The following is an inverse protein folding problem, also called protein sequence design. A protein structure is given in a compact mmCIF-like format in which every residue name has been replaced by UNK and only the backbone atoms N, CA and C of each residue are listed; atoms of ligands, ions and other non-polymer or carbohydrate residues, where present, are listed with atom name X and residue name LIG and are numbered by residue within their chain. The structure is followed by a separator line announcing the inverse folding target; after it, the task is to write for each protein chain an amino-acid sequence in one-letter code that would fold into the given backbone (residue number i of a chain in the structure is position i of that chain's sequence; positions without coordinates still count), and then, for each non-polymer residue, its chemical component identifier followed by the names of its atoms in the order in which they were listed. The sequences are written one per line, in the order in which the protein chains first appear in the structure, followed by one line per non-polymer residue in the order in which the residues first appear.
data_IF_847173073546
#
_entry.id   IF_847173073546
#
_cell.length_a   1.000
_cell.length_b   1.000
_cell.length_c   1.000
_cell.angle_alpha   90.00
_cell.angle_beta   90.00
_cell.angle_gamma   90.00
#
_symmetry.space_group_name_H-M   'P 1'
#
loop_
_entity.id
_entity.type
_entity.pdbx_description
1 polymer ?
#
# COMPACT_ATOMS: atom_id res chain seq x y z
N UNK A 1 27.76 5.21 15.68
CA UNK A 1 28.43 3.39 15.81
C UNK A 1 27.29 2.72 15.70
N UNK A 2 27.56 1.31 15.28
CA UNK A 2 26.50 0.10 15.12
C UNK A 2 26.43 -0.13 16.27
N UNK A 3 25.08 -1.25 16.44
CA UNK A 3 23.95 -1.31 18.07
C UNK A 3 25.48 -2.08 18.94
N UNK A 4 26.81 -3.02 18.19
CA UNK A 4 27.52 -3.60 18.65
C UNK A 4 28.73 -2.49 18.67
N UNK A 5 28.63 -1.09 18.97
CA UNK A 5 29.73 -0.34 19.40
C UNK A 5 30.55 -0.12 18.55
N UNK A 6 30.84 -0.93 17.45
CA UNK A 6 31.45 -0.72 16.38
C UNK A 6 31.66 0.74 15.61
N UNK A 7 32.28 1.09 15.04
CA UNK A 7 32.49 2.50 14.23
C UNK A 7 31.44 1.90 12.76
N UNK A 8 30.38 2.77 12.37
CA UNK A 8 30.06 3.39 11.45
C UNK A 8 30.58 4.22 10.62
N UNK A 9 31.50 4.21 9.76
CA UNK A 9 32.30 5.24 9.00
C UNK A 9 31.87 4.71 7.38
N UNK A 10 32.32 5.96 6.62
CA UNK A 10 32.38 5.74 5.32
C UNK A 10 32.06 4.41 4.76
N UNK A 11 33.31 4.04 4.70
CA UNK A 11 33.46 2.43 4.69
C UNK A 11 32.76 0.97 4.84
N UNK A 12 32.19 1.52 6.16
CA UNK A 12 31.04 0.25 6.39
C UNK A 12 29.42 0.59 5.48
N UNK A 13 29.22 2.09 5.70
CA UNK A 13 28.36 2.22 4.86
C UNK A 13 28.08 2.06 3.17
N UNK A 14 29.49 2.23 2.53
CA UNK A 14 29.60 1.72 1.18
C UNK A 14 29.70 0.27 1.32
N UNK A 15 30.04 -0.36 2.21
CA UNK A 15 30.14 -2.09 2.15
C UNK A 15 28.52 -2.65 2.00
N UNK A 16 27.75 -1.93 2.81
CA UNK A 16 26.26 -2.46 3.09
C UNK A 16 25.39 -1.97 1.67
N UNK A 17 26.10 -0.53 1.40
CA UNK A 17 25.20 -0.27 -0.64
C UNK A 17 25.55 -0.92 -1.47
N UNK A 18 27.13 -1.78 -1.51
CA UNK A 18 27.54 -2.46 -2.40
C UNK A 18 26.63 -3.96 -2.35
N UNK A 19 26.73 -4.38 -1.30
CA UNK A 19 26.01 -5.64 -1.01
C UNK A 19 24.32 -4.85 -1.38
N UNK A 20 23.64 -3.90 -1.42
CA UNK A 20 22.39 -3.71 -1.39
C UNK A 20 22.27 -3.97 -2.86
N UNK A 21 23.18 -3.55 -4.00
CA UNK A 21 22.62 -3.13 -5.35
C UNK A 21 23.34 -4.49 -6.10
N UNK A 22 23.91 -5.26 -5.15
CA UNK A 22 24.48 -6.53 -5.90
C UNK A 22 23.02 -7.61 -5.81
N UNK A 23 21.99 -7.78 -4.82
CA UNK A 23 21.28 -8.19 -4.12
C UNK A 23 19.82 -7.88 -4.46
N UNK A 24 19.37 -6.74 -4.34
CA UNK A 24 18.10 -5.94 -4.91
C UNK A 24 18.30 -4.96 -5.87
N UNK A 25 17.12 -5.64 -6.86
CA UNK A 25 16.99 -5.14 -8.35
C UNK A 25 16.77 -3.80 -8.50
N UNK A 26 15.57 -3.55 -7.62
CA UNK A 26 14.79 -2.30 -7.69
C UNK A 26 15.78 -1.42 -7.01
N UNK A 27 16.62 -1.87 -5.88
CA UNK A 27 17.14 -1.00 -5.35
C UNK A 27 18.69 -0.39 -6.12
N UNK A 28 18.37 -1.51 -6.98
CA UNK A 28 20.24 -0.84 -7.97
C UNK A 28 19.44 -0.12 -9.01
N UNK A 29 18.36 -0.58 -9.41
CA UNK A 29 17.50 0.26 -11.18
C UNK A 29 16.96 2.01 -10.18
N UNK A 30 16.78 1.96 -8.74
CA UNK A 30 16.70 3.38 -8.30
C UNK A 30 17.54 4.38 -8.06
N UNK A 31 18.84 3.40 -7.42
CA UNK A 31 19.80 4.51 -6.84
C UNK A 31 20.53 5.14 -8.57
N UNK A 32 20.87 3.93 -8.74
CA UNK A 32 22.06 4.33 -10.62
C UNK A 32 23.20 4.74 -9.77
N UNK A 33 23.93 3.84 -8.91
CA UNK A 33 25.47 4.23 -8.40
C UNK A 33 26.08 3.58 -9.09
N UNK A 34 27.32 4.61 -9.68
CA UNK A 34 28.14 4.31 -10.47
C UNK A 34 29.39 3.77 -9.86
N UNK A 35 29.61 4.50 -8.67
CA UNK A 35 30.63 4.34 -8.05
C UNK A 35 30.99 4.94 -6.91
N UNK A 36 31.30 4.56 -5.39
CA UNK A 36 31.63 4.92 -4.50
C UNK A 36 32.92 5.42 -4.03
N UNK A 37 32.92 6.52 -3.35
CA UNK A 37 34.87 6.59 -2.68
C UNK A 37 34.44 6.70 -1.04
N UNK A 38 35.19 5.97 0.15
CA UNK A 38 35.07 6.59 0.89
C UNK A 38 36.36 6.52 1.53
N UNK A 39 36.45 8.09 2.17
CA UNK A 39 37.49 8.82 3.01
C UNK A 39 36.96 9.08 4.22
N UNK A 40 37.48 8.19 5.48
CA UNK A 40 37.00 8.14 6.90
C UNK A 40 35.56 8.34 6.95
N UNK A 41 35.19 9.47 7.36
CA UNK A 41 33.27 9.98 7.01
C UNK A 41 32.35 10.21 6.16
N UNK A 42 33.48 10.55 4.79
CA UNK A 42 32.74 10.95 3.82
C UNK A 42 32.95 9.79 3.08
N UNK A 43 31.52 9.71 2.47
CA UNK A 43 31.12 8.94 1.04
C UNK A 43 30.90 9.62 0.11
N UNK A 44 31.54 9.17 -0.92
CA UNK A 44 31.00 10.00 -2.33
C UNK A 44 30.31 9.07 -3.38
N UNK A 45 29.10 9.93 -3.75
CA UNK A 45 28.72 8.41 -4.34
C UNK A 45 28.38 9.10 -5.96
N UNK A 46 28.71 8.54 -6.80
CA UNK A 46 28.52 9.01 -7.98
C UNK A 46 27.44 8.17 -8.67
N UNK A 47 26.62 8.75 -9.27
CA UNK A 47 25.56 8.35 -10.05
C UNK A 47 26.06 8.18 -11.48
N UNK A 48 25.03 6.94 -12.23
CA UNK A 48 25.37 6.97 -13.37
C UNK A 48 24.65 7.83 -14.81
N UNK A 49 23.37 8.63 -14.48
CA UNK A 49 22.24 9.43 -14.84
C UNK A 49 22.40 10.51 -13.30
N UNK A 50 22.05 11.55 -14.14
CA UNK A 50 21.37 12.58 -12.96
C UNK A 50 20.39 12.01 -11.89
N UNK A 51 20.47 11.76 -11.01
CA UNK A 51 19.01 10.97 -9.46
C UNK A 51 18.59 12.22 -8.73
N UNK A 52 17.82 13.57 -9.05
CA UNK A 52 17.33 14.58 -8.10
C UNK A 52 16.81 13.66 -6.66
N UNK A 53 16.48 12.30 -7.03
CA UNK A 53 15.49 11.66 -5.87
C UNK A 53 16.43 11.06 -4.97
N UNK A 54 17.67 10.65 -5.41
CA UNK A 54 18.71 9.61 -4.54
C UNK A 54 18.44 9.51 -2.98
N UNK A 55 18.21 10.80 -2.35
CA UNK A 55 18.02 10.71 -0.92
C UNK A 55 17.04 9.82 -0.53
N UNK A 56 15.89 10.20 -1.35
CA UNK A 56 14.75 9.64 -1.28
C UNK A 56 14.42 8.30 -1.27
N UNK A 57 14.92 7.75 -2.14
CA UNK A 57 15.65 6.13 -2.53
C UNK A 57 16.13 5.58 -1.02
N UNK A 58 17.49 6.29 -0.91
CA UNK A 58 18.60 6.14 0.18
C UNK A 58 17.37 5.90 1.57
N UNK A 59 16.37 6.63 1.82
CA UNK A 59 15.66 6.44 2.91
C UNK A 59 14.63 5.28 2.62
N UNK A 60 14.12 4.85 1.61
CA UNK A 60 13.36 3.23 1.32
C UNK A 60 13.94 2.72 2.36
N UNK A 61 12.88 1.20 3.01
CA UNK A 61 13.50 0.21 3.89
C UNK A 61 14.44 -0.54 3.69
N UNK A 62 15.08 -0.45 2.34
CA UNK A 62 16.05 -1.19 1.93
C UNK A 62 17.32 -0.70 1.94
N UNK A 63 17.19 1.12 2.30
CA UNK A 63 18.52 1.55 2.51
C UNK A 63 18.83 1.72 4.14
N UNK A 64 18.66 0.89 4.78
CA UNK A 64 19.02 0.51 6.07
C UNK A 64 20.64 0.34 6.07
N UNK A 65 21.26 0.80 7.10
CA UNK A 65 22.91 0.40 7.34
C UNK A 65 23.17 -0.63 7.92
N UNK A 66 23.39 -1.65 7.54
CA UNK A 66 23.98 -2.97 8.49
C UNK A 66 25.30 -3.37 8.35
N UNK A 67 25.90 -3.72 9.62
CA UNK A 67 27.08 -4.05 9.86
C UNK A 67 27.49 -5.42 8.73
N UNK A 68 28.11 -5.28 7.37
CA UNK A 68 28.69 -6.44 6.61
C UNK A 68 29.74 -7.47 7.21
N UNK A 69 30.55 -6.35 7.80
CA UNK A 69 31.70 -7.85 8.40
C UNK A 69 30.79 -8.86 9.47
N UNK A 70 29.20 -8.21 10.46
CA UNK A 70 28.79 -9.60 10.80
C UNK A 70 27.74 -9.85 9.74
N UNK A 71 27.47 -9.81 9.22
CA UNK A 71 26.55 -9.99 7.60
C UNK A 71 25.04 -10.43 8.12
N UNK A 72 24.28 -10.77 7.47
CA UNK A 72 22.90 -11.51 7.63
C UNK A 72 22.51 -12.52 8.07
N UNK A 73 22.62 -13.08 9.75
CA UNK A 73 22.40 -14.10 10.14
C UNK A 73 21.21 -15.07 9.90
N UNK A 74 21.09 -16.10 9.86
CA UNK A 74 20.16 -17.00 9.56
C UNK A 74 18.88 -16.79 10.51
N UNK A 75 19.03 -16.12 11.61
CA UNK A 75 17.78 -15.44 12.70
C UNK A 75 17.56 -14.07 11.97
N UNK A 76 18.21 -13.63 11.39
CA UNK A 76 17.50 -12.10 10.74
C UNK A 76 17.54 -10.94 11.58
N UNK A 77 18.96 -11.32 12.88
CA UNK A 77 18.85 -10.44 13.69
C UNK A 77 19.94 -9.34 13.18
N UNK A 78 20.17 -8.05 12.47
CA UNK A 78 20.91 -7.58 11.98
C UNK A 78 21.62 -6.79 12.91
N UNK A 79 23.16 -6.57 12.84
CA UNK A 79 23.53 -5.68 13.27
C UNK A 79 23.48 -3.83 12.20
N UNK A 80 22.08 -3.51 13.16
CA UNK A 80 22.38 -1.87 12.76
C UNK A 80 22.82 -0.84 13.44
N UNK A 81 22.30 0.57 13.18
CA UNK A 81 22.65 1.59 13.87
C UNK A 81 20.90 2.27 14.82
N UNK A 82 20.22 1.83 14.43
CA UNK A 82 18.75 2.02 15.20
C UNK A 82 18.49 2.44 16.31
N UNK A 83 17.43 2.52 16.80
CA UNK A 83 17.13 2.71 18.49
C UNK A 83 17.07 1.68 19.05
N UNK A 84 16.53 0.44 18.12
CA UNK A 84 16.43 -0.70 19.30
C UNK A 84 17.60 -2.14 18.11
N UNK A 85 17.43 -2.97 18.63
CA UNK A 85 18.33 -4.30 18.46
C UNK A 85 17.22 -5.59 17.99
N UNK A 86 17.41 -6.10 17.44
CA UNK A 86 16.38 -7.50 17.40
C UNK A 86 17.23 -8.29 17.80
N UNK A 87 16.87 -9.03 19.07
CA UNK A 87 17.00 -10.29 19.69
C UNK A 87 16.45 -11.98 19.47
N UNK A 88 15.25 -11.50 18.51
CA UNK A 88 14.71 -12.82 18.15
C UNK A 88 13.90 -12.24 17.13
N UNK A 89 13.88 -13.11 16.11
CA UNK A 89 12.62 -12.74 14.63
C UNK A 89 12.05 -14.48 14.28
N UNK A 90 10.58 -13.84 14.89
CA UNK A 90 9.99 -15.48 13.98
C UNK A 90 8.84 -14.92 13.38
N UNK A 91 9.20 -15.67 12.19
CA UNK A 91 8.50 -15.30 10.61
C UNK A 91 7.04 -15.57 10.86
N UNK A 92 6.42 -14.31 10.80
CA UNK A 92 4.63 -14.38 10.71
C UNK A 92 4.08 -14.46 12.54
N UNK A 93 5.24 -14.19 13.01
CA UNK A 93 4.48 -14.36 14.42
C UNK A 93 4.84 -13.22 15.49
N UNK A 94 6.01 -12.69 15.83
CA UNK A 94 6.98 -12.00 16.68
C UNK A 94 8.25 -11.56 16.53
N UNK A 95 8.60 -10.03 16.98
CA UNK A 95 9.99 -10.17 16.49
C UNK A 95 10.30 -8.99 18.21
N UNK A 96 11.34 -9.94 18.45
CA UNK A 96 11.26 -8.99 20.40
C UNK A 96 12.89 -7.93 20.06
N UNK A 97 12.65 -6.68 20.32
CA UNK A 97 14.01 -5.61 20.15
C UNK A 97 14.00 -5.47 21.79
N UNK A 98 15.50 -5.15 21.82
CA UNK A 98 15.90 -4.18 23.55
C UNK A 98 16.73 -2.59 22.68
N UNK A 99 16.33 -2.01 23.64
CA UNK A 99 17.23 -0.73 23.45
C UNK A 99 18.57 -0.93 22.91
N UNK A 100 19.07 -0.03 21.94
CA UNK A 100 20.22 -0.06 21.45
C UNK A 100 21.02 1.01 22.29
N UNK A 101 22.13 0.68 23.08
CA UNK A 101 23.05 1.28 24.16
C UNK A 101 23.95 2.60 23.35
N UNK A 102 24.03 2.20 22.23
CA UNK A 102 25.26 2.64 21.19
C UNK A 102 24.36 3.59 20.04
N UNK A 103 22.94 3.84 20.83
CA UNK A 103 22.27 4.83 19.71
C UNK A 103 22.75 6.50 19.52
N UNK A 104 22.36 6.84 18.46
CA UNK A 104 23.63 7.93 18.13
C UNK A 104 22.60 9.00 18.51
N UNK A 105 21.25 9.18 18.24
CA UNK A 105 20.00 10.40 18.46
C UNK A 105 19.52 9.98 19.93
N UNK A 106 20.41 9.81 20.59
CA UNK A 106 19.46 10.52 21.82
C UNK A 106 19.47 9.23 22.93
N UNK A 107 18.82 9.45 24.33
CA UNK A 107 18.06 8.51 24.97
C UNK A 107 16.96 7.09 24.39
N UNK A 108 17.10 6.16 24.61
CA UNK A 108 15.80 4.96 23.98
C UNK A 108 15.17 5.06 25.64
N UNK A 109 13.99 5.17 25.24
CA UNK A 109 13.45 5.37 26.62
C UNK A 109 12.41 4.04 27.08
N UNK A 110 12.42 3.39 25.96
CA UNK A 110 11.71 2.17 26.44
C UNK A 110 12.68 1.10 26.07
N UNK A 111 12.52 -0.04 27.31
CA UNK A 111 13.68 -0.52 27.47
C UNK A 111 14.01 -2.13 26.13
N UNK A 112 12.18 -2.86 26.20
CA UNK A 112 11.84 -3.66 25.44
C UNK A 112 10.50 -3.59 24.99
N UNK A 113 10.63 -4.19 23.52
CA UNK A 113 9.48 -4.10 22.79
C UNK A 113 9.16 -5.58 22.20
N UNK A 114 8.04 -5.86 22.06
CA UNK A 114 8.00 -7.00 21.21
C UNK A 114 6.58 -6.70 20.33
N UNK A 115 6.92 -6.95 18.98
CA UNK A 115 6.31 -6.87 17.84
C UNK A 115 5.56 -8.18 17.20
N UNK A 116 4.16 -7.88 17.48
CA UNK A 116 3.43 -9.11 17.12
C UNK A 116 2.52 -9.13 16.01
N UNK A 117 2.74 -9.98 14.93
CA UNK A 117 2.13 -10.21 13.74
C UNK A 117 0.74 -10.70 13.85
N UNK A 118 -0.60 -9.69 14.20
CA UNK A 118 -1.79 -10.15 14.02
C UNK A 118 -2.64 -9.55 13.05
N UNK A 119 -2.71 -10.57 11.82
CA UNK A 119 -3.04 -10.33 10.40
C UNK A 119 -4.59 -9.99 10.60
N UNK A 120 -5.64 -10.39 11.80
CA UNK A 120 -6.61 -10.31 11.38
C UNK A 120 -7.49 -9.15 12.35
N UNK A 121 -8.34 -8.45 11.80
CA UNK A 121 -8.55 -6.99 12.28
C UNK A 121 -9.40 -6.91 13.72
N UNK A 122 -10.23 -7.76 14.02
CA UNK A 122 -10.97 -7.81 14.76
C UNK A 122 -10.35 -8.76 16.26
N UNK A 123 -9.38 -9.60 15.79
CA UNK A 123 -8.88 -10.07 16.97
C UNK A 123 -7.33 -9.07 17.24
N UNK A 124 -7.01 -8.66 16.13
CA UNK A 124 -6.12 -7.07 16.76
C UNK A 124 -6.60 -5.96 17.93
N UNK A 125 -8.28 -5.52 17.77
CA UNK A 125 -9.23 -5.08 18.14
C UNK A 125 -8.92 -5.23 19.49
N UNK A 126 -9.50 -6.88 19.76
CA UNK A 126 -9.15 -7.29 21.08
C UNK A 126 -8.20 -7.73 21.60
N UNK A 127 -7.59 -7.71 21.51
CA UNK A 127 -5.71 -7.99 22.17
C UNK A 127 -5.36 -6.60 22.54
N UNK A 128 -5.57 -5.43 21.55
CA UNK A 128 -5.47 -4.05 21.98
C UNK A 128 -7.20 -3.89 23.37
N UNK A 129 -7.96 -4.41 23.52
CA UNK A 129 -8.51 -3.91 24.57
C UNK A 129 -8.93 -4.74 25.50
N UNK A 130 -8.47 -6.48 25.43
CA UNK A 130 -7.77 -7.05 26.72
C UNK A 130 -6.97 -6.39 27.18
N UNK A 131 -6.06 -5.87 26.98
CA UNK A 131 -4.25 -5.18 27.24
C UNK A 131 -3.45 -6.56 27.04
N UNK A 132 -3.62 -7.72 26.34
CA UNK A 132 -2.71 -7.76 25.92
C UNK A 132 -1.27 -7.25 24.98
N UNK A 133 -1.91 -6.24 24.29
CA UNK A 133 -0.98 -5.34 23.34
C UNK A 133 -0.88 -4.35 24.25
N UNK A 134 0.01 -3.70 24.08
CA UNK A 134 -0.10 -1.97 24.64
C UNK A 134 -0.22 -0.81 23.33
N UNK A 135 -0.07 -1.24 22.58
CA UNK A 135 -0.43 -0.85 21.07
C UNK A 135 -0.87 -1.07 19.62
N UNK A 136 -1.43 -0.56 18.78
CA UNK A 136 -1.84 -0.72 17.54
C UNK A 136 -1.49 -0.04 16.31
N UNK A 137 -1.30 -0.79 15.36
CA UNK A 137 -0.96 -0.34 14.01
C UNK A 137 -2.01 -0.61 13.21
N UNK A 138 -2.35 -0.16 12.27
CA UNK A 138 -2.77 -0.72 11.17
C UNK A 138 -4.60 -0.87 11.10
N UNK A 139 -4.80 -1.00 12.35
CA UNK A 139 -6.26 -1.16 13.13
C UNK A 139 -7.44 -1.16 11.62
N UNK A 140 -8.23 -2.00 11.60
CA UNK A 140 -9.48 -1.62 10.98
C UNK A 140 -10.17 -0.71 11.20
N UNK A 141 -11.02 0.05 9.76
CA UNK A 141 -11.32 1.17 10.18
C UNK A 141 -12.91 0.87 10.79
N UNK A 142 -13.42 -0.45 10.68
CA UNK A 142 -14.44 -0.56 10.94
C UNK A 142 -14.16 -1.10 12.99
N UNK A 143 -13.23 -0.72 13.46
CA UNK A 143 -13.06 -0.84 14.66
C UNK A 143 -12.59 0.16 15.42
N UNK A 144 -12.41 1.41 15.01
CA UNK A 144 -12.01 2.95 15.25
C UNK A 144 -13.12 3.39 16.13
N UNK A 145 -14.19 3.01 16.09
CA UNK A 145 -15.05 3.92 17.15
C UNK A 145 -14.63 3.41 18.53
N UNK A 146 -14.26 2.11 18.67
CA UNK A 146 -14.03 1.35 19.90
C UNK A 146 -13.03 1.93 20.25
N UNK A 147 -12.07 2.68 19.79
CA UNK A 147 -10.92 3.51 20.85
C UNK A 147 -11.09 5.25 20.41
N UNK A 148 -11.79 5.62 20.10
CA UNK A 148 -12.16 7.14 20.20
C UNK A 148 -12.73 7.50 21.41
N UNK A 149 -12.17 6.97 22.56
CA UNK A 149 -12.56 7.40 23.91
C UNK A 149 -11.33 7.48 24.85
N UNK A 150 -11.54 8.38 25.97
CA UNK A 150 -10.56 8.64 26.95
C UNK A 150 -9.51 8.02 27.26
N UNK A 151 -9.90 6.61 27.62
CA UNK A 151 -9.28 5.05 27.97
C UNK A 151 -7.61 5.04 26.85
N UNK A 152 -7.87 5.17 25.95
CA UNK A 152 -6.57 4.94 24.17
C UNK A 152 -6.69 6.63 23.83
N UNK A 153 -5.02 6.51 23.25
CA UNK A 153 -4.84 7.34 22.84
C UNK A 153 -4.48 7.10 21.07
N UNK A 154 -5.92 7.88 20.58
CA UNK A 154 -5.92 7.71 19.17
C UNK A 154 -5.33 8.26 18.43
N UNK A 155 -4.84 8.02 17.16
CA UNK A 155 -4.19 9.05 16.25
C UNK A 155 -4.39 8.37 14.52
N UNK A 156 -5.23 9.40 13.64
CA UNK A 156 -5.18 8.95 12.74
C UNK A 156 -4.50 9.72 11.78
N UNK A 157 -3.96 9.63 10.77
CA UNK A 157 -2.94 10.55 9.69
C UNK A 157 -3.44 10.26 8.50
N UNK A 158 -3.36 11.93 7.84
CA UNK A 158 -4.01 11.26 6.29
C UNK A 158 -2.40 11.15 5.99
N UNK A 159 -2.87 10.43 5.10
CA UNK A 159 -1.44 9.58 3.77
C UNK A 159 -1.42 9.96 2.24
N UNK A 160 -0.31 9.76 1.61
CA UNK A 160 -0.55 9.99 0.14
C UNK A 160 -0.90 8.70 -0.39
N UNK A 161 -1.80 7.99 0.48
CA UNK A 161 -1.97 6.59 -0.36
C UNK A 161 -3.63 6.76 -0.60
N UNK A 162 -3.60 6.38 -2.52
CA UNK A 162 -4.94 6.47 -2.95
C UNK A 162 -5.33 5.23 -3.31
N UNK A 163 -6.49 4.75 -2.89
CA UNK A 163 -7.12 3.26 -3.76
C UNK A 163 -7.77 4.28 -5.29
N UNK A 164 -7.27 3.23 -5.98
CA UNK A 164 -7.81 3.17 -7.57
C UNK A 164 -8.62 1.89 -8.36
N UNK A 165 -9.12 2.04 -9.09
CA UNK A 165 -9.34 0.70 -10.07
C UNK A 165 -8.48 0.97 -11.12
N UNK A 166 -8.01 -0.02 -11.69
CA UNK A 166 -7.06 0.12 -13.32
C UNK A 166 -7.75 -0.43 -14.21
N UNK A 167 -8.35 -0.24 -14.91
CA UNK A 167 -8.83 -0.87 -16.15
C UNK A 167 -7.83 -1.40 -17.29
N UNK A 168 -7.88 -2.73 -17.18
CA UNK A 168 -6.91 -3.13 -18.22
C UNK A 168 -7.42 -2.90 -19.71
N UNK A 169 -6.79 -2.51 -20.48
CA UNK A 169 -6.82 -1.98 -21.91
C UNK A 169 -6.48 -3.07 -22.71
N UNK A 170 -4.87 -3.79 -22.46
CA UNK A 170 -4.52 -4.86 -23.21
C UNK A 170 -5.44 -5.83 -23.92
N UNK A 171 -5.26 -5.12 -25.52
CA UNK A 171 -6.21 -6.34 -26.42
C UNK A 171 -5.70 -7.84 -26.39
N UNK A 172 -5.29 -8.44 -25.99
CA UNK A 172 -5.20 -9.85 -25.61
C UNK A 172 -5.87 -9.83 -24.12
N UNK A 173 -6.44 -9.27 -23.55
CA UNK A 173 -7.58 -9.75 -22.26
C UNK A 173 -8.61 -10.36 -23.00
N UNK A 174 -9.01 -10.77 -22.39
CA UNK A 174 -11.08 -11.64 -22.54
C UNK A 174 -11.50 -10.31 -22.13
N UNK A 175 -11.56 -9.14 -21.48
CA UNK A 175 -12.09 -8.69 -21.57
C UNK A 175 -12.21 -7.05 -22.36
N UNK A 176 -11.25 -7.34 -22.89
CA UNK A 176 -10.82 -6.16 -23.82
C UNK A 176 -11.89 -5.73 -24.69
N UNK A 177 -13.08 -6.24 -25.18
CA UNK A 177 -14.31 -5.78 -25.80
C UNK A 177 -15.20 -5.12 -25.11
N UNK A 178 -15.11 -5.28 -23.64
CA UNK A 178 -15.98 -4.72 -22.98
C UNK A 178 -15.51 -2.86 -22.32
N UNK A 179 -13.87 -3.39 -22.07
CA UNK A 179 -13.09 -2.25 -21.74
C UNK A 179 -12.68 -1.50 -22.62
N UNK A 180 -12.35 -1.84 -23.83
CA UNK A 180 -12.76 -1.02 -24.93
C UNK A 180 -13.18 0.18 -25.56
N UNK A 181 -14.57 0.05 -25.06
CA UNK A 181 -15.93 0.97 -25.08
C UNK A 181 -15.75 2.33 -24.11
N UNK A 182 -15.30 3.41 -24.49
CA UNK A 182 -15.17 3.94 -23.65
C UNK A 182 -16.85 4.85 -22.53
N UNK A 183 -17.91 4.42 -23.39
CA UNK A 183 -18.90 4.54 -22.27
C UNK A 183 -18.88 3.42 -21.23
N UNK A 184 -18.21 2.61 -21.43
CA UNK A 184 -18.51 1.49 -20.33
C UNK A 184 -17.64 1.62 -19.30
N UNK A 185 -16.06 2.51 -19.37
CA UNK A 185 -15.20 2.94 -18.70
C UNK A 185 -16.12 3.89 -18.02
N UNK A 186 -16.69 4.75 -18.81
CA UNK A 186 -17.04 6.35 -17.85
C UNK A 186 -18.59 5.90 -17.39
N UNK A 187 -19.55 4.68 -17.41
CA UNK A 187 -20.31 4.06 -16.48
C UNK A 187 -19.78 4.10 -15.11
N UNK A 188 -18.69 3.15 -15.80
CA UNK A 188 -18.47 2.27 -14.33
C UNK A 188 -17.69 3.22 -13.36
N UNK A 189 -16.83 4.64 -13.70
CA UNK A 189 -16.34 5.27 -12.66
C UNK A 189 -17.68 6.45 -12.70
N UNK A 190 -19.06 6.69 -13.24
CA UNK A 190 -20.23 7.59 -12.34
C UNK A 190 -20.86 6.34 -12.08
N UNK A 191 -20.90 4.97 -11.89
CA UNK A 191 -21.81 4.04 -11.04
C UNK A 191 -21.00 3.71 -9.73
N UNK A 192 -19.85 3.99 -9.57
CA UNK A 192 -19.35 3.43 -8.17
C UNK A 192 -19.74 4.92 -7.08
N UNK A 193 -20.56 4.40 -6.31
CA UNK A 193 -20.30 5.45 -5.19
C UNK A 193 -19.19 5.57 -4.13
N UNK A 194 -18.13 6.83 -4.59
CA UNK A 194 -17.19 6.86 -3.81
C UNK A 194 -17.23 7.50 -2.63
N UNK A 195 -18.20 8.10 -2.57
CA UNK A 195 -18.31 8.87 -1.53
C UNK A 195 -19.04 7.95 0.11
N UNK A 196 -19.85 6.94 -0.38
CA UNK A 196 -20.38 5.87 0.22
C UNK A 196 -19.26 5.20 0.92
N UNK A 197 -18.17 4.49 0.29
CA UNK A 197 -16.69 4.05 0.61
C UNK A 197 -15.93 5.12 1.85
N UNK A 198 -16.41 6.33 1.98
CA UNK A 198 -15.49 6.69 2.98
C UNK A 198 -16.40 7.22 4.32
N UNK A 199 -17.77 7.02 4.06
CA UNK A 199 -18.68 7.39 5.09
C UNK A 199 -19.01 6.11 5.90
N UNK A 200 -19.32 4.70 5.14
CA UNK A 200 -19.82 3.89 5.55
C UNK A 200 -18.38 2.96 5.83
N UNK A 201 -18.02 3.05 4.82
CA UNK A 201 -16.65 1.73 4.93
C UNK A 201 -15.19 2.00 5.51
N UNK A 202 -14.96 3.49 5.50
CA UNK A 202 -13.87 3.80 6.23
C UNK A 202 -14.42 4.76 6.91
N UNK A 203 -15.73 4.87 7.73
CA UNK A 203 -15.64 5.58 8.61
C UNK A 203 -15.35 7.01 8.86
N UNK A 204 -15.67 8.08 7.58
CA UNK A 204 -15.33 9.10 7.84
C UNK A 204 -13.54 9.64 7.59
N UNK A 205 -12.99 8.68 7.70
CA UNK A 205 -11.55 8.18 7.71
C UNK A 205 -11.15 8.38 6.17
N UNK A 206 -11.09 8.88 5.22
CA UNK A 206 -10.99 9.65 4.34
C UNK A 206 -11.15 10.28 2.96
N UNK A 207 -10.97 10.26 2.25
CA UNK A 207 -12.13 11.34 1.11
C UNK A 207 -11.61 11.08 -0.19
N UNK A 208 -12.93 11.44 -1.16
CA UNK A 208 -13.13 10.79 -2.55
C UNK A 208 -12.09 11.64 -3.11
N UNK A 209 -11.04 10.46 -3.62
CA UNK A 209 -9.30 11.02 -4.63
C UNK A 209 -10.00 11.44 -5.93
N UNK A 210 -9.83 13.22 -6.13
CA UNK A 210 -9.70 13.31 -7.41
C UNK A 210 -9.33 12.94 -8.80
N UNK A 211 -8.25 12.38 -8.51
CA UNK A 211 -7.09 11.54 -9.30
C UNK A 211 -6.07 10.82 -8.48
N UNK A 212 -5.26 10.14 -9.36
CA UNK A 212 -4.26 9.26 -8.89
C UNK A 212 -3.36 9.98 -7.57
N UNK A 213 -3.52 11.17 -7.52
CA UNK A 213 -2.38 11.57 -6.38
C UNK A 213 -3.54 13.16 -6.21
N UNK A 214 -2.97 12.56 -4.25
CA UNK A 214 -3.85 13.79 -3.10
C UNK A 214 -3.66 15.18 -3.58
N UNK A 215 -4.55 15.60 -3.30
CA UNK A 215 -5.00 16.93 -3.50
C UNK A 215 -3.83 17.85 -2.66
N UNK A 216 -3.01 17.23 -1.75
CA UNK A 216 -1.94 17.52 -0.85
C UNK A 216 -0.47 18.05 -1.47
N UNK A 217 -1.09 17.14 -2.83
CA UNK A 217 0.09 17.50 -3.84
C UNK A 217 -0.32 18.96 -4.99
N UNK A 218 0.83 19.70 -4.65
CA UNK A 218 0.81 20.52 -5.75
C UNK A 218 -0.11 20.36 -7.02
N UNK A 219 0.46 19.16 -7.85
CA UNK A 219 0.30 18.33 -9.03
C UNK A 219 -0.82 17.72 -9.20
N UNK A 220 -1.47 17.28 -8.02
CA UNK A 220 -2.72 16.55 -7.91
C UNK A 220 -3.73 17.57 -7.46
N UNK A 221 -3.78 19.01 -7.70
CA UNK A 221 -4.60 19.89 -7.26
C UNK A 221 -5.65 20.09 -8.82
N UNK A 222 -6.89 20.65 -8.77
CA UNK A 222 -7.11 21.10 -9.46
C UNK A 222 -7.98 19.95 -10.78
N UNK A 223 -7.57 18.84 -10.78
CA UNK A 223 -7.72 17.30 -10.89
C UNK A 223 -9.61 17.24 -10.79
N UNK A 224 -10.57 17.63 -11.64
CA UNK A 224 -11.94 16.94 -11.72
C UNK A 224 -12.32 15.47 -12.24
N UNK A 225 -12.36 14.55 -11.12
CA UNK A 225 -12.99 13.47 -11.30
C UNK A 225 -14.58 13.23 -11.42
N UNK A 226 -15.25 12.07 -12.28
CA UNK A 226 -16.34 12.07 -12.52
C UNK A 226 -17.06 11.78 -11.10
N UNK A 227 -18.37 12.41 -11.24
CA UNK A 227 -19.12 12.21 -9.99
C UNK A 227 -19.78 10.91 -10.25
N UNK A 228 -20.19 10.49 -8.85
CA UNK A 228 -21.66 9.34 -8.86
C UNK A 228 -22.76 10.09 -9.65
N UNK A 229 -23.10 9.09 -10.54
CA UNK A 229 -24.49 10.15 -11.76
C UNK A 229 -25.06 8.60 -11.98
N UNK A 230 -25.41 7.44 -11.60
CA UNK A 230 -26.32 6.50 -12.01
C UNK A 230 -26.96 6.53 -13.16
N UNK A 231 -27.86 7.54 -13.28
CA UNK A 231 -28.73 7.93 -13.99
C UNK A 231 -27.78 8.45 -15.67
N UNK A 232 -27.16 9.04 -15.48
CA UNK A 232 -26.68 9.66 -16.56
C UNK A 232 -25.80 8.26 -17.10
N UNK A 233 -25.12 7.50 -15.82
CA UNK A 233 -24.12 6.19 -16.63
C UNK A 233 -25.12 5.15 -17.07
N UNK A 234 -26.40 4.94 -17.10
CA UNK A 234 -27.57 4.33 -17.38
C UNK A 234 -27.36 5.01 -18.66
N UNK A 235 -27.66 6.30 -19.25
CA UNK A 235 -27.89 7.04 -20.68
C UNK A 235 -27.17 6.54 -21.49
N UNK A 236 -25.52 6.62 -20.94
CA UNK A 236 -24.13 6.64 -21.45
C UNK A 236 -24.51 5.62 -21.93
N UNK A 237 -24.56 3.84 -21.16
CA UNK A 237 -24.61 2.86 -21.53
C UNK A 237 -25.42 2.46 -22.60
N UNK A 238 -26.73 2.78 -22.34
CA UNK A 238 -27.61 3.27 -23.42
C UNK A 238 -27.65 3.57 -24.93
N UNK A 239 -27.25 5.00 -25.16
CA UNK A 239 -26.23 5.41 -26.22
C UNK A 239 -25.30 4.89 -26.46
N UNK A 240 -24.64 4.06 -26.09
CA UNK A 240 -23.77 3.02 -26.84
C UNK A 240 -24.29 1.99 -27.00
N UNK A 241 -25.51 1.37 -26.89
CA UNK A 241 -26.22 0.05 -27.57
C UNK A 241 -26.41 -0.94 -26.46
N UNK A 242 -25.48 -0.88 -24.78
CA UNK A 242 -25.85 -1.71 -24.00
C UNK A 242 -26.80 -1.60 -23.41
N UNK A 243 -28.01 -2.47 -23.33
CA UNK A 243 -29.39 -2.51 -23.28
C UNK A 243 -29.73 -3.98 -22.56
N UNK A 244 -30.45 -3.74 -21.71
CA UNK A 244 -31.17 -5.27 -21.00
C UNK A 244 -32.12 -5.91 -21.98
N UNK A 245 -31.59 -6.56 -23.16
CA UNK A 245 -32.60 -6.94 -23.83
C UNK A 245 -33.68 -8.63 -23.37
N UNK A 246 -33.37 -8.99 -22.25
CA UNK A 246 -33.65 -10.37 -22.01
C UNK A 246 -34.48 -10.34 -20.55
N UNK A 247 -34.33 -8.96 -20.10
CA UNK A 247 -34.75 -8.60 -18.89
C UNK A 247 -34.27 -9.58 -17.37
N UNK A 248 -32.94 -9.71 -17.67
CA UNK A 248 -32.37 -10.01 -16.37
C UNK A 248 -31.51 -9.53 -15.33
N UNK A 249 -31.86 -7.95 -15.73
CA UNK A 249 -30.97 -6.35 -15.08
C UNK A 249 -30.16 -6.95 -15.24
N UNK A 250 -29.18 -7.14 -15.78
CA UNK A 250 -27.33 -7.39 -17.09
C UNK A 250 -27.65 -6.90 -18.24
N UNK A 251 -26.92 -5.79 -19.06
CA UNK A 251 -26.89 -5.12 -20.35
C UNK A 251 -26.33 -6.22 -20.73
N UNK A 252 -26.22 -6.40 -22.51
CA UNK A 252 -25.80 -6.73 -23.34
C UNK A 252 -25.79 -5.85 -25.05
N UNK A 253 -24.80 -6.57 -25.53
CA UNK A 253 -24.57 -5.55 -26.34
C UNK A 253 -23.60 -6.23 -27.56
N UNK A 254 -24.54 -6.63 -28.94
CA UNK A 254 -23.98 -7.76 -29.99
C UNK A 254 -23.91 -9.07 -29.38
N UNK A 255 -25.07 -9.44 -28.69
CA UNK A 255 -24.76 -10.51 -27.90
C UNK A 255 -24.04 -11.05 -26.49
N UNK A 256 -22.98 -9.78 -26.66
CA UNK A 256 -22.07 -9.78 -25.37
C UNK A 256 -22.72 -9.34 -23.92
N UNK A 257 -22.75 -10.22 -22.92
CA UNK A 257 -23.15 -9.49 -21.61
C UNK A 257 -22.16 -8.63 -21.30
N UNK A 258 -22.85 -7.93 -20.22
CA UNK A 258 -21.90 -6.69 -19.53
C UNK A 258 -21.50 -7.03 -18.35
N UNK A 259 -20.15 -7.79 -18.25
CA UNK A 259 -19.77 -8.30 -17.20
C UNK A 259 -18.36 -8.71 -17.02
N UNK A 260 -18.29 -7.69 -15.81
CA UNK A 260 -16.41 -7.78 -15.69
C UNK A 260 -15.93 -8.18 -14.71
N UNK A 261 -14.75 -8.68 -14.60
CA UNK A 261 -14.08 -9.20 -13.69
C UNK A 261 -13.12 -7.76 -12.49
N UNK A 262 -12.97 -7.94 -11.43
CA UNK A 262 -12.75 -7.53 -10.69
C UNK A 262 -11.35 -7.78 -9.50
N UNK A 263 -10.40 -7.69 -9.74
CA UNK A 263 -9.38 -8.38 -9.36
C UNK A 263 -9.15 -7.19 -8.15
N UNK A 264 -8.84 -8.28 -6.66
CA UNK A 264 -8.43 -7.81 -5.61
C UNK A 264 -7.67 -8.23 -4.55
N UNK A 265 -7.19 -8.17 -3.35
CA UNK A 265 -6.51 -9.06 -2.47
C UNK A 265 -6.62 -8.74 -1.05
N UNK A 266 -6.85 -9.80 0.01
CA UNK A 266 -7.18 -9.52 1.37
C UNK A 266 -6.42 -8.79 2.24
N UNK A 267 -5.09 -8.97 2.03
CA UNK A 267 -3.85 -8.48 2.67
C UNK A 267 -4.21 -6.69 3.30
N UNK A 268 -5.15 -6.01 2.52
CA UNK A 268 -5.63 -4.78 2.67
C UNK A 268 -7.17 -5.09 2.76
N UNK A 269 -7.75 -4.98 4.06
CA UNK A 269 -8.88 -5.33 4.87
C UNK A 269 -10.02 -4.50 3.84
N UNK A 270 -9.84 -3.21 3.92
CA UNK A 270 -10.46 -2.08 2.87
C UNK A 270 -10.62 -2.84 1.33
N UNK A 271 -10.10 -3.38 0.59
CA UNK A 271 -9.77 -3.50 -0.53
C UNK A 271 -11.31 -4.44 -1.53
N UNK A 272 -11.87 -5.21 -0.23
CA UNK A 272 -12.42 -6.68 -0.63
C UNK A 272 -13.56 -5.81 -0.75
N UNK A 273 -14.24 -5.32 0.55
CA UNK A 273 -15.34 -4.35 0.77
C UNK A 273 -15.64 -3.21 -0.22
N UNK A 274 -14.44 -2.71 -0.67
CA UNK A 274 -14.85 -2.00 -1.72
C UNK A 274 -14.99 -2.09 -3.30
N UNK A 275 -14.49 -3.97 -3.46
CA UNK A 275 -14.82 -4.33 -4.76
C UNK A 275 -17.03 -4.82 -4.36
N UNK A 276 -16.97 -5.30 -3.16
CA UNK A 276 -18.16 -5.44 -2.84
C UNK A 276 -19.17 -4.39 -2.63
N UNK A 277 -18.94 -3.42 -2.21
CA UNK A 277 -20.04 -2.08 -2.31
C UNK A 277 -19.84 -1.83 -4.10
N UNK A 278 -18.81 -1.66 -4.79
CA UNK A 278 -18.89 -1.29 -6.06
C UNK A 278 -19.80 -2.24 -7.00
N UNK A 279 -19.76 -3.40 -6.93
CA UNK A 279 -20.58 -4.17 -7.13
C UNK A 279 -21.73 -4.46 -7.05
N UNK A 280 -22.09 -3.66 -5.91
CA UNK A 280 -23.65 -3.31 -5.86
C UNK A 280 -23.96 -2.01 -6.73
N UNK A 281 -23.29 -1.18 -6.53
CA UNK A 281 -23.85 0.19 -6.91
C UNK A 281 -24.04 -0.11 -8.59
N UNK A 282 -22.57 -0.73 -8.96
CA UNK A 282 -22.40 -1.12 -10.10
C UNK A 282 -23.26 -2.07 -11.21
N UNK A 283 -24.24 -3.06 -10.29
CA UNK A 283 -25.53 -3.67 -10.51
C UNK A 283 -26.56 -2.81 -11.12
N UNK A 284 -26.83 -1.88 -10.05
CA UNK A 284 -28.04 -1.15 -10.24
C UNK A 284 -28.04 -0.13 -11.61
N UNK A 285 -27.22 -0.34 -12.59
CA UNK A 285 -26.78 0.01 -13.69
C UNK A 285 -27.13 -0.86 -14.73
N UNK A 286 -26.89 -2.46 -14.40
CA UNK A 286 -26.98 -3.51 -15.35
C UNK A 286 -25.27 -3.68 -15.57
N UNK A 287 -24.73 -3.70 -14.85
CA UNK A 287 -23.30 -4.35 -15.27
C UNK A 287 -22.84 -5.30 -14.00
N UNK A 288 -22.85 -6.31 -14.51
CA UNK A 288 -22.44 -7.75 -13.38
C UNK A 288 -20.79 -7.46 -13.04
N UNK A 289 -20.69 -7.86 -12.40
CA UNK A 289 -19.39 -7.78 -11.60
C UNK A 289 -18.95 -8.96 -10.82
N UNK A 290 -18.00 -9.46 -11.15
CA UNK A 290 -17.59 -10.73 -11.16
C UNK A 290 -16.03 -10.78 -9.86
N UNK A 291 -15.88 -10.32 -8.65
CA UNK A 291 -14.83 -10.38 -7.70
C UNK A 291 -14.01 -11.50 -7.63
N UNK A 292 -12.68 -11.49 -8.00
CA UNK A 292 -11.74 -12.45 -7.65
C UNK A 292 -10.79 -12.13 -6.20
N UNK A 293 -11.21 -12.53 -6.03
CA UNK A 293 -10.17 -12.02 -3.97
C UNK A 293 -9.12 -13.20 -4.33
N UNK A 294 -7.71 -12.89 -4.48
CA UNK A 294 -6.67 -13.81 -4.40
C UNK A 294 -5.58 -13.17 -3.65
N UNK A 295 -4.36 -13.98 -3.15
CA UNK A 295 -3.72 -14.03 -2.47
C UNK A 295 -2.70 -13.79 -3.26
N UNK A 296 -2.59 -14.50 -4.79
CA UNK A 296 -1.43 -14.27 -5.77
C UNK A 296 -1.04 -13.22 -6.09
N UNK A 297 -0.34 -12.84 -5.53
CA UNK A 297 0.48 -11.09 -6.36
C UNK A 297 0.61 -11.29 -7.69
N UNK A 298 1.12 -12.57 -8.22
CA UNK A 298 1.37 -12.91 -9.45
C UNK A 298 0.32 -12.67 -10.22
N UNK A 299 -0.57 -13.11 -10.18
CA UNK A 299 -2.04 -13.00 -10.51
C UNK A 299 -2.86 -11.48 -10.94
N UNK A 300 -2.30 -10.67 -9.86
CA UNK A 300 -2.66 -9.07 -9.69
C UNK A 300 -1.68 -8.44 -11.17
N UNK A 301 -0.54 -8.45 -11.18
CA UNK A 301 0.53 -7.62 -11.93
C UNK A 301 0.15 -8.29 -13.25
N UNK A 302 -0.53 -9.70 -14.11
CA UNK A 302 -0.40 -10.04 -15.11
C UNK A 302 -1.83 -9.53 -16.03
#
# INVERSE_FOLDING_TARGET
CFSNGKKCDAAAVKACLEHLIEVHERAAGNLKIASMEADGQKLTIVTSEPNPILMNYLSEAYGCIIDMEVGIPDNGCVVGTGPYVATEVVTDDHVNLIKNVNYWDGEVKVDEITVRTISDGDTLAMALQSGEIDAAYGMAYASYPLFENDNYKFTSIQTSRCFWGMMNLHKENSGYTIMSDPAVRKAIAMGINKQDFVDVLLNGYGYTATGAFPDSFAFGQGIQTVSFDPDQARAELEAAGWVDTDGDGIREKNGVKLTIRWLTYPSRQELPLLAESAQSTLKDIGIDVQINCTKDHNSIRK
#
